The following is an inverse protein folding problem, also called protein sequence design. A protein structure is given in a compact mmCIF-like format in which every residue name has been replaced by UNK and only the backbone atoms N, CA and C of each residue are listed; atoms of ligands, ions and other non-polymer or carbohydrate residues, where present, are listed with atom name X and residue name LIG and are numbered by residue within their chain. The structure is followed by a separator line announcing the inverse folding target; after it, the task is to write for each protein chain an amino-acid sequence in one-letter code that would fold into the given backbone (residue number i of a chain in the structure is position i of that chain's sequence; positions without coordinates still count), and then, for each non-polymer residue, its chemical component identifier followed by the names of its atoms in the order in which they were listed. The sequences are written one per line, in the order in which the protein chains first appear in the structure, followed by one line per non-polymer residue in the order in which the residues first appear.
data_IF_892655203609
#
_entry.id   IF_892655203609
#
_cell.length_a   1.000
_cell.length_b   1.000
_cell.length_c   1.000
_cell.angle_alpha   90.00
_cell.angle_beta   90.00
_cell.angle_gamma   90.00
#
_symmetry.space_group_name_H-M   'P 1'
#
loop_
_entity.id
_entity.type
_entity.pdbx_description
1 polymer ?
#
# COMPACT_ATOMS: atom_id res chain seq x y z
N UNK A 1 48.60 -45.38 -7.67
CA UNK A 1 49.29 -45.99 -6.10
C UNK A 1 50.26 -44.68 -5.74
N UNK A 2 49.78 -43.50 -5.15
CA UNK A 2 50.00 -43.55 -3.85
C UNK A 2 48.85 -42.06 -3.20
N UNK A 3 48.41 -42.26 -2.35
CA UNK A 3 47.42 -41.33 -2.15
C UNK A 3 48.21 -40.43 -0.60
N UNK A 4 48.13 -39.30 -0.91
CA UNK A 4 48.49 -38.09 0.69
C UNK A 4 47.07 -37.67 0.25
N UNK A 5 46.47 -37.74 1.82
CA UNK A 5 45.39 -36.88 1.87
C UNK A 5 46.01 -36.22 2.58
N UNK A 6 45.30 -34.75 2.01
CA UNK A 6 46.13 -33.18 2.93
C UNK A 6 44.85 -32.91 4.10
N UNK A 7 45.60 -32.96 5.64
CA UNK A 7 45.46 -33.11 6.65
C UNK A 7 44.86 -31.77 6.78
N UNK A 8 43.70 -31.78 6.57
CA UNK A 8 42.55 -30.10 7.54
C UNK A 8 43.06 -30.10 8.38
N UNK A 9 43.38 -28.78 9.24
CA UNK A 9 43.43 -28.47 10.83
C UNK A 9 42.15 -28.43 11.27
N UNK A 10 41.73 -28.55 12.43
CA UNK A 10 40.11 -28.52 13.09
C UNK A 10 40.09 -27.38 12.93
N UNK A 11 38.50 -27.08 13.08
CA UNK A 11 37.87 -25.64 12.95
C UNK A 11 38.06 -24.89 14.54
N UNK A 12 38.19 -23.97 14.72
CA UNK A 12 38.10 -23.34 15.90
C UNK A 12 36.19 -23.09 16.40
N UNK A 13 35.90 -23.27 17.12
CA UNK A 13 34.64 -23.45 17.94
C UNK A 13 33.86 -22.21 17.45
N UNK A 14 32.94 -22.32 16.71
CA UNK A 14 31.47 -21.39 16.76
C UNK A 14 31.29 -20.55 18.21
N UNK A 15 31.81 -18.85 18.02
CA UNK A 15 31.32 -18.14 19.22
C UNK A 15 29.83 -17.81 18.65
N UNK A 16 28.70 -18.23 18.54
CA UNK A 16 27.54 -17.79 18.69
C UNK A 16 27.25 -16.59 19.25
N UNK A 17 27.58 -15.44 18.55
CA UNK A 17 26.75 -14.46 19.77
C UNK A 17 25.47 -14.19 19.15
N UNK A 18 25.03 -14.64 19.96
CA UNK A 18 22.87 -14.35 19.83
C UNK A 18 22.86 -12.73 20.35
N UNK A 19 22.96 -12.18 18.91
CA UNK A 19 22.70 -10.83 18.86
C UNK A 19 21.08 -10.64 19.36
N UNK A 20 20.87 -10.32 20.50
CA UNK A 20 19.06 -9.98 21.10
C UNK A 20 18.90 -8.73 20.08
N UNK A 21 18.16 -9.28 19.04
CA UNK A 21 17.88 -8.07 17.76
C UNK A 21 16.34 -7.63 18.98
N UNK A 22 16.61 -6.61 19.27
CA UNK A 22 15.61 -5.73 19.81
C UNK A 22 14.42 -5.36 18.79
N UNK A 23 13.63 -6.00 18.57
CA UNK A 23 12.91 -5.72 17.27
C UNK A 23 12.78 -4.31 16.89
N UNK A 24 13.44 -3.19 16.58
CA UNK A 24 12.85 -1.92 16.50
C UNK A 24 11.59 -1.83 16.00
N UNK A 25 10.55 -1.41 16.25
CA UNK A 25 9.26 -1.07 15.80
C UNK A 25 9.37 -0.09 14.15
N UNK A 26 9.51 -0.81 13.37
CA UNK A 26 9.27 0.22 11.93
C UNK A 26 7.87 1.04 12.14
N UNK A 27 8.38 2.24 12.38
CA UNK A 27 6.89 3.05 12.26
C UNK A 27 5.88 2.83 11.63
N UNK A 28 4.79 1.98 11.56
CA UNK A 28 3.91 2.39 10.24
C UNK A 28 3.81 3.05 9.46
N UNK A 29 4.26 2.96 8.10
CA UNK A 29 4.27 3.88 7.05
C UNK A 29 3.06 4.21 6.76
N UNK A 30 2.87 5.44 7.04
CA UNK A 30 1.40 6.48 6.98
C UNK A 30 1.52 6.61 5.22
N UNK A 31 0.35 6.08 4.69
CA UNK A 31 0.29 6.27 3.15
C UNK A 31 -0.99 7.37 3.23
N UNK A 32 -0.68 8.63 2.50
CA UNK A 32 -1.55 9.46 2.18
C UNK A 32 -1.80 9.59 0.64
N UNK A 33 -3.17 9.34 0.29
CA UNK A 33 -3.15 9.29 -0.87
C UNK A 33 -4.20 10.80 -1.19
N UNK A 34 -4.47 10.83 -2.55
CA UNK A 34 -5.38 12.22 -3.03
C UNK A 34 -6.45 11.54 -4.15
N UNK A 35 -7.55 11.34 -4.21
CA UNK A 35 -8.27 11.79 -5.51
C UNK A 35 -8.79 13.02 -5.78
N UNK A 36 -8.93 13.29 -6.97
CA UNK A 36 -9.58 14.74 -7.32
C UNK A 36 -10.57 14.50 -8.20
N UNK A 37 -11.79 14.99 -7.89
CA UNK A 37 -13.42 14.96 -8.42
C UNK A 37 -13.35 15.90 -9.34
N UNK A 38 -13.38 16.07 -10.54
CA UNK A 38 -13.87 16.75 -11.56
C UNK A 38 -15.56 17.13 -11.85
N UNK A 39 -16.41 17.41 -12.66
CA UNK A 39 -17.34 17.17 -13.13
C UNK A 39 -17.28 16.47 -14.16
N UNK A 40 -18.13 15.27 -14.12
CA UNK A 40 -18.65 14.37 -15.45
C UNK A 40 -20.26 14.48 -15.70
N UNK A 41 -20.32 14.29 -16.93
CA UNK A 41 -21.80 14.22 -17.58
C UNK A 41 -22.53 15.42 -17.03
N UNK A 42 -21.94 17.00 -16.61
CA UNK A 42 -22.47 18.00 -16.24
C UNK A 42 -23.31 17.94 -14.73
N UNK A 43 -22.96 16.85 -13.76
CA UNK A 43 -22.96 16.62 -12.53
C UNK A 43 -23.11 17.88 -11.29
N UNK A 44 -22.14 18.70 -11.91
CA UNK A 44 -21.71 20.10 -10.84
C UNK A 44 -21.39 19.29 -9.87
N UNK A 45 -20.80 18.22 -9.96
CA UNK A 45 -19.69 17.45 -8.53
C UNK A 45 -18.29 17.77 -8.69
N UNK A 46 -17.27 18.59 -8.03
CA UNK A 46 -16.19 18.82 -8.00
C UNK A 46 -15.38 18.71 -6.14
N UNK A 47 -14.54 18.71 -6.22
CA UNK A 47 -13.53 18.62 -4.87
C UNK A 47 -12.50 17.86 -5.08
N UNK A 48 -12.65 16.71 -3.88
CA UNK A 48 -11.40 16.26 -3.63
C UNK A 48 -11.96 14.50 -2.37
N UNK A 49 -10.95 13.85 -2.54
CA UNK A 49 -11.21 12.84 -1.23
C UNK A 49 -9.68 12.41 -0.76
N UNK A 50 -9.45 12.44 0.68
CA UNK A 50 -8.29 12.25 1.46
C UNK A 50 -8.63 10.78 1.68
N UNK A 51 -7.49 10.07 1.56
CA UNK A 51 -7.05 8.85 1.90
C UNK A 51 -6.44 8.11 2.67
N UNK A 52 -6.12 8.44 3.92
CA UNK A 52 -4.97 8.08 4.88
C UNK A 52 -5.09 6.44 5.27
N UNK A 53 -4.36 5.93 5.35
CA UNK A 53 -3.75 4.28 5.15
C UNK A 53 -2.97 4.48 7.02
N UNK A 54 -3.46 3.69 7.29
CA UNK A 54 -3.10 3.04 8.84
C UNK A 54 -2.61 1.56 8.82
N UNK A 55 -1.52 1.55 7.89
CA UNK A 55 -1.18 0.31 8.37
C UNK A 55 -0.78 -0.73 9.90
N UNK A 56 -0.45 0.00 11.07
CA UNK A 56 -0.81 -0.37 11.99
C UNK A 56 -1.90 -1.61 11.96
N UNK A 57 -3.07 -0.40 12.05
CA UNK A 57 -4.62 -1.12 12.20
C UNK A 57 -5.15 -2.00 11.30
N UNK A 58 -4.42 -1.36 9.82
CA UNK A 58 -5.38 -1.77 8.41
C UNK A 58 -6.16 -1.01 7.97
N UNK A 59 -6.43 0.41 9.00
CA UNK A 59 -8.03 0.84 8.25
C UNK A 59 -7.55 2.05 7.40
N UNK A 60 -8.31 2.15 6.52
CA UNK A 60 -8.27 2.99 5.35
C UNK A 60 -9.11 4.05 5.93
N UNK A 61 -8.58 5.44 6.45
CA UNK A 61 -10.08 6.56 6.63
C UNK A 61 -10.04 7.19 5.05
N UNK A 62 -11.09 7.45 4.52
CA UNK A 62 -11.40 7.89 3.43
C UNK A 62 -12.47 9.49 3.87
N UNK A 63 -11.51 10.65 4.04
CA UNK A 63 -12.17 12.12 4.24
C UNK A 63 -12.91 12.70 2.69
N UNK A 64 -13.96 13.48 2.52
CA UNK A 64 -14.60 13.84 1.26
C UNK A 64 -14.78 15.39 1.26
N UNK A 65 -13.99 15.99 0.73
CA UNK A 65 -14.30 17.13 0.65
C UNK A 65 -15.07 17.65 -0.78
N UNK A 66 -16.32 17.65 -0.88
CA UNK A 66 -16.96 17.66 -2.57
C UNK A 66 -18.06 18.35 -2.24
N UNK A 67 -18.31 19.10 -3.46
CA UNK A 67 -19.87 20.13 -3.31
C UNK A 67 -20.29 19.90 -4.62
N UNK A 68 -21.34 20.04 -4.96
CA UNK A 68 -22.53 20.20 -5.98
C UNK A 68 -22.92 18.41 -5.97
N UNK A 69 -22.81 18.24 -4.82
CA UNK A 69 -23.43 16.71 -4.99
C UNK A 69 -25.47 17.20 -4.62
N UNK A 70 -26.17 16.54 -5.36
CA UNK A 70 -27.95 16.67 -5.33
C UNK A 70 -27.89 16.59 -3.45
N UNK A 71 -28.34 17.43 -3.19
CA UNK A 71 -28.88 17.69 -1.51
C UNK A 71 -29.92 16.51 -1.44
N UNK A 72 -30.22 16.19 -0.25
CA UNK A 72 -31.08 14.97 0.63
C UNK A 72 -31.16 13.70 0.28
N UNK A 73 -30.65 13.50 -0.87
CA UNK A 73 -30.48 12.14 -1.17
C UNK A 73 -29.27 11.27 -0.65
N UNK A 74 -29.22 9.84 -0.53
CA UNK A 74 -27.70 9.31 -0.33
C UNK A 74 -26.70 9.32 -1.55
N UNK A 75 -25.20 9.06 -1.04
CA UNK A 75 -24.68 9.46 -2.33
C UNK A 75 -23.64 7.64 -2.21
N UNK A 76 -23.78 6.74 -2.77
CA UNK A 76 -22.70 5.54 -2.89
C UNK A 76 -21.44 6.19 -3.37
N UNK A 77 -20.53 5.76 -2.68
CA UNK A 77 -19.07 5.80 -2.69
C UNK A 77 -18.27 4.02 -2.92
N UNK A 78 -17.19 4.22 -3.77
CA UNK A 78 -16.64 2.96 -3.81
C UNK A 78 -15.28 3.27 -4.74
N UNK A 79 -14.20 2.08 -4.06
CA UNK A 79 -12.93 2.30 -4.60
C UNK A 79 -13.09 1.54 -6.24
N UNK A 80 -12.33 1.86 -7.13
CA UNK A 80 -11.96 1.27 -8.19
C UNK A 80 -10.98 0.13 -8.27
N UNK A 81 -11.38 -0.92 -8.19
CA UNK A 81 -9.59 -2.04 -8.07
C UNK A 81 -9.38 -1.75 -10.31
N UNK A 82 -8.53 -1.57 -10.84
CA UNK A 82 -8.18 -1.72 -11.97
C UNK A 82 -7.57 -3.24 -12.13
N UNK A 83 -7.52 -3.52 -13.66
CA UNK A 83 -6.60 -4.93 -13.83
C UNK A 83 -5.76 -4.39 -15.24
N UNK A 84 -4.37 -4.43 -15.50
CA UNK A 84 -3.86 -4.35 -16.69
C UNK A 84 -4.25 -6.00 -17.39
N UNK A 85 -4.44 -5.88 -19.30
CA UNK A 85 -4.42 -7.12 -19.55
C UNK A 85 -3.76 -8.28 -19.51
N UNK A 86 -3.25 -8.16 -18.39
CA UNK A 86 -2.39 -9.02 -18.05
C UNK A 86 -3.03 -10.14 -16.23
N UNK A 87 -4.21 -9.53 -16.23
CA UNK A 87 -4.66 -9.56 -14.80
C UNK A 87 -3.82 -9.17 -13.77
N UNK A 88 -2.92 -8.49 -13.72
CA UNK A 88 -2.19 -7.98 -12.67
C UNK A 88 -2.96 -6.38 -11.96
N UNK A 89 -2.83 -6.13 -11.09
CA UNK A 89 -3.60 -4.82 -10.37
C UNK A 89 -3.20 -3.59 -10.36
N UNK A 90 -3.59 -2.97 -10.96
CA UNK A 90 -3.09 -1.60 -11.42
C UNK A 90 -3.74 -0.50 -10.27
N UNK A 91 -2.80 0.93 -10.39
CA UNK A 91 -3.33 1.35 -9.61
C UNK A 91 -4.73 2.07 -10.20
N UNK A 92 -5.85 2.37 -8.75
CA UNK A 92 -6.99 2.96 -9.32
C UNK A 92 -6.81 4.41 -9.47
N UNK A 93 -7.97 4.58 -10.15
CA UNK A 93 -8.02 6.64 -10.80
C UNK A 93 -9.42 6.32 -10.51
N UNK A 94 -9.24 7.93 -10.75
CA UNK A 94 -10.78 8.66 -10.57
C UNK A 94 -11.17 8.35 -12.08
N UNK A 95 -12.68 7.97 -12.16
CA UNK A 95 -13.23 7.67 -13.20
C UNK A 95 -13.31 8.80 -14.61
N UNK A 96 -12.77 8.73 -15.65
CA UNK A 96 -12.89 9.90 -16.28
C UNK A 96 -14.71 9.52 -17.56
N UNK A 97 -14.81 10.76 -18.37
CA UNK A 97 -15.82 10.71 -19.18
C UNK A 97 -15.45 9.07 -19.63
N UNK A 98 -16.35 7.83 -20.24
CA UNK A 98 -16.20 7.34 -21.36
C UNK A 98 -15.97 7.61 -23.08
#
# INVERSE_FOLDING_TARGET
MITSRLKLPSLPKMAVAAALMVGASVPASAATYVANFTTLNNSGVFGSALLDFNQTTDELKVTFNVSGLEPGVTHVAHIHGLFNNGGQAKNSTTPTMA
#
